data_IF_282179440675
#
_entry.id   IF_282179440675
#
_cell.length_a   1.000
_cell.length_b   1.000
_cell.length_c   1.000
_cell.angle_alpha   90.00
_cell.angle_beta   90.00
_cell.angle_gamma   90.00
#
_symmetry.space_group_name_H-M   'P 1'
#
loop_
_entity.id
_entity.type
_entity.pdbx_description
1 polymer ?
#
# COMPACT_ATOMS: atom_id res chain seq x y z
N UNK A 1 13.43 -9.79 -1.32
CA UNK A 1 12.29 -8.72 -1.21
C UNK A 1 13.24 -7.66 0.13
N UNK A 2 12.56 -6.88 -0.37
CA UNK A 2 13.53 -5.45 0.73
C UNK A 2 12.92 -5.53 1.78
N UNK A 3 12.86 -6.18 2.96
CA UNK A 3 12.35 -6.27 4.31
C UNK A 3 12.18 -4.84 5.01
N UNK A 4 13.57 -4.06 4.73
CA UNK A 4 13.87 -2.75 5.06
C UNK A 4 12.70 -1.94 4.49
N UNK A 5 12.04 -2.11 3.53
CA UNK A 5 11.16 -1.08 2.72
C UNK A 5 9.60 -1.44 3.78
N UNK A 6 9.41 -2.27 4.15
CA UNK A 6 8.17 -2.85 4.86
C UNK A 6 7.86 -1.90 6.36
N UNK A 7 8.36 -1.50 7.19
CA UNK A 7 8.77 -0.67 8.12
C UNK A 7 8.64 0.49 7.99
N UNK A 8 8.85 1.02 6.62
CA UNK A 8 8.62 2.72 6.32
C UNK A 8 7.77 3.13 6.01
N UNK A 9 7.09 3.93 6.45
CA UNK A 9 6.62 5.32 5.90
C UNK A 9 5.64 5.26 4.52
N UNK A 10 4.21 5.20 4.50
CA UNK A 10 3.82 5.06 3.11
C UNK A 10 4.37 6.34 2.36
N UNK A 11 4.72 7.64 2.88
CA UNK A 11 5.63 8.86 1.96
C UNK A 11 7.10 8.13 1.17
N UNK A 12 7.23 7.20 1.64
CA UNK A 12 8.26 6.67 0.53
C UNK A 12 8.36 5.51 -0.35
N UNK A 13 7.02 5.40 -0.68
CA UNK A 13 6.47 4.93 -1.86
C UNK A 13 6.42 6.06 -3.56
N UNK A 14 6.82 7.34 -2.74
CA UNK A 14 6.93 7.89 -3.72
C UNK A 14 5.30 8.19 -4.50
N UNK A 15 4.15 7.79 -3.79
CA UNK A 15 2.45 7.99 -4.69
C UNK A 15 2.15 9.35 -4.44
N UNK A 16 1.43 9.08 -5.08
CA UNK A 16 0.47 10.50 -5.06
C UNK A 16 0.13 11.40 -3.49
N UNK A 17 0.25 12.68 -2.72
CA UNK A 17 0.18 13.13 -1.61
C UNK A 17 -1.80 13.32 -1.35
N UNK A 18 -2.32 13.14 -2.22
CA UNK A 18 -3.78 12.73 -2.27
C UNK A 18 -4.15 11.34 -1.71
N UNK A 19 -3.30 10.57 -2.01
CA UNK A 19 -3.63 8.99 -2.17
C UNK A 19 -2.98 8.92 -0.55
N UNK A 20 -1.79 9.21 -0.04
CA UNK A 20 -1.16 9.23 1.52
C UNK A 20 -2.36 9.70 1.91
N UNK A 21 -2.83 11.03 1.61
CA UNK A 21 -3.77 11.34 2.55
C UNK A 21 -4.79 10.73 3.24
N UNK A 22 -5.27 9.66 1.85
CA UNK A 22 -7.00 9.03 2.43
C UNK A 22 -6.26 7.85 2.78
N UNK A 23 -4.66 7.36 2.59
CA UNK A 23 -3.75 6.11 3.50
C UNK A 23 -4.51 6.35 4.91
N UNK A 24 -3.16 7.26 5.34
CA UNK A 24 -3.12 8.24 6.43
C UNK A 24 -4.72 8.09 7.04
N UNK A 25 -6.06 8.60 6.84
CA UNK A 25 -7.25 9.28 7.13
C UNK A 25 -7.78 8.06 7.84
N UNK A 26 -6.89 6.49 7.17
CA UNK A 26 -7.88 5.28 7.09
C UNK A 26 -6.56 4.40 7.67
N UNK A 27 -5.52 4.77 9.22
CA UNK A 27 -4.84 4.61 10.07
C UNK A 27 -3.64 3.77 8.99
N UNK A 28 -3.47 3.62 7.80
CA UNK A 28 -2.41 3.09 7.12
C UNK A 28 -1.23 4.00 6.78
N UNK A 29 -0.23 3.80 7.73
CA UNK A 29 1.08 4.60 8.02
C UNK A 29 2.31 4.23 7.31
N UNK A 30 2.57 2.59 7.51
CA UNK A 30 3.38 1.99 6.60
C UNK A 30 3.02 1.11 5.40
N UNK A 31 4.17 0.65 4.96
CA UNK A 31 4.38 -0.01 3.97
C UNK A 31 3.58 -1.10 3.91
N UNK A 32 3.75 -1.63 5.24
CA UNK A 32 3.45 -3.32 5.21
C UNK A 32 1.45 -3.16 5.96
N UNK A 33 1.29 -2.48 6.33
CA UNK A 33 -0.12 -2.42 6.21
C UNK A 33 -0.94 -2.07 4.91
N UNK A 34 -0.37 -1.12 4.12
CA UNK A 34 -1.29 -1.22 3.16
C UNK A 34 -0.47 -2.55 1.99
N UNK A 35 0.18 -3.10 2.15
CA UNK A 35 0.82 -4.50 1.29
C UNK A 35 -0.17 -5.76 1.54
N UNK A 36 -0.70 -5.30 2.58
CA UNK A 36 -1.88 -6.39 2.85
C UNK A 36 -3.45 -6.21 2.16
N UNK A 37 -3.74 -4.53 2.03
CA UNK A 37 -4.47 -4.39 1.45
C UNK A 37 -5.04 -4.93 -0.10
N UNK A 38 -6.45 -5.43 0.01
CA UNK A 38 -7.13 -5.64 -1.22
C UNK A 38 -7.62 -5.03 -1.94
N UNK A 39 -7.27 -4.75 -3.66
CA UNK A 39 -8.49 -3.35 -4.16
C UNK A 39 -9.57 -3.44 -3.88
N UNK A 40 -10.31 -4.27 -3.89
CA UNK A 40 -11.30 -4.30 -2.92
C UNK A 40 -12.08 -3.34 -1.61
N UNK A 41 -10.74 -3.31 -0.91
CA UNK A 41 -10.42 -2.78 0.48
C UNK A 41 -9.93 -1.24 0.50
N UNK A 42 -8.81 -1.03 -0.53
CA UNK A 42 -8.94 0.23 -1.04
C UNK A 42 -9.89 1.04 -2.19
N UNK A 43 -10.86 0.17 -2.32
CA UNK A 43 -11.83 0.77 -2.88
C UNK A 43 -13.10 1.55 -1.37
N UNK A 44 -13.22 0.78 -0.07
CA UNK A 44 -13.70 1.21 0.88
C UNK A 44 -13.20 2.40 1.66
N UNK A 45 -12.66 2.46 1.55
CA UNK A 45 -11.87 3.61 2.40
C UNK A 45 -11.13 4.80 1.27
N UNK A 46 -11.91 4.48 -0.10
CA UNK A 46 -12.11 5.90 -0.65
C UNK A 46 -11.46 5.87 -2.01
N UNK A 47 -10.45 5.08 -2.38
CA UNK A 47 -9.60 5.13 -3.51
C UNK A 47 -9.97 4.89 -4.64
N UNK A 48 -10.21 5.65 -5.73
CA UNK A 48 -10.93 5.39 -7.04
C UNK A 48 -9.87 3.98 -7.96
N UNK A 49 -10.14 3.61 -9.00
CA UNK A 49 -9.43 2.50 -10.09
C UNK A 49 -8.11 3.18 -10.32
N UNK A 50 -8.10 4.67 -10.75
CA UNK A 50 -6.73 5.33 -11.29
C UNK A 50 -6.02 5.33 -9.40
N UNK A 51 -6.21 5.99 -8.74
CA UNK A 51 -5.43 5.99 -7.38
C UNK A 51 -4.96 4.52 -7.32
N UNK A 52 -5.59 4.03 -7.41
CA UNK A 52 -5.12 2.13 -7.06
C UNK A 52 -4.43 1.78 -7.88
N UNK A 53 -4.61 1.98 -9.35
CA UNK A 53 -3.63 1.23 -10.33
C UNK A 53 -2.31 2.21 -10.34
N UNK A 54 -2.23 3.53 -9.29
CA UNK A 54 -0.72 3.84 -8.88
C UNK A 54 -0.17 3.52 -8.33
N UNK A 55 -0.92 3.08 -6.72
CA UNK A 55 -0.86 2.38 -5.79
C UNK A 55 0.14 1.17 -5.90
N UNK A 56 -0.79 0.18 -7.12
CA UNK A 56 -0.29 -1.21 -7.29
C UNK A 56 1.21 -0.84 -8.72
N UNK A 57 1.10 0.14 -8.82
CA UNK A 57 2.36 -0.03 -9.94
C UNK A 57 3.54 0.76 -9.24
N UNK A 58 3.34 1.76 -8.35
CA UNK A 58 4.44 2.08 -7.21
C UNK A 58 5.02 1.03 -6.21
N UNK A 59 4.17 -0.36 -5.96
CA UNK A 59 4.49 -0.88 -4.96
C UNK A 59 5.42 -1.97 -5.85
N UNK A 60 4.69 -2.41 -6.98
CA UNK A 60 5.34 -3.20 -7.97
C UNK A 60 7.25 -2.62 -8.21
N UNK A 61 7.25 -1.40 -8.72
CA UNK A 61 8.73 -0.76 -8.82
C UNK A 61 9.17 -1.02 -7.46
N UNK A 62 9.09 -1.03 -6.47
CA UNK A 62 9.83 -1.50 -5.57
C UNK A 62 9.77 -3.37 -4.77
N UNK A 63 9.36 -4.08 -6.34
CA UNK A 63 8.91 -5.40 -5.79
C UNK A 63 8.23 -6.01 -4.87
N UNK A 64 7.35 -5.45 -4.83
CA UNK A 64 5.94 -5.93 -4.02
C UNK A 64 4.49 -5.89 -4.80
N UNK A 65 3.84 -6.79 -4.75
CA UNK A 65 2.59 -7.09 -5.17
C UNK A 65 1.28 -6.78 -4.57
N UNK A 66 0.48 -5.75 -4.26
CA UNK A 66 -0.93 -5.96 -3.29
C UNK A 66 -1.38 -7.62 -3.04
N UNK A 67 -2.05 -7.68 -1.35
CA UNK A 67 -2.50 -8.51 -1.34
C UNK A 67 -1.94 -9.93 -0.92
N UNK A 68 -0.21 -9.29 -0.66
CA UNK A 68 0.48 -10.52 0.18
C UNK A 68 -0.53 -10.82 1.39
N UNK A 69 -0.42 -12.65 1.05
CA UNK A 69 -1.52 -13.06 2.36
C UNK A 69 0.08 -13.17 3.56
N UNK A 70 -0.28 -12.70 4.53
CA UNK A 70 0.86 -12.36 5.54
C UNK A 70 0.53 -14.61 5.44
N UNK A 71 1.60 -14.52 5.13
CA UNK A 71 2.13 -16.06 5.36
C UNK A 71 3.03 -15.82 7.02
N UNK A 72 1.98 -16.68 7.82
CA UNK A 72 2.15 -17.09 9.29
C UNK A 72 3.07 -18.25 8.76
N UNK A 73 4.40 -17.71 9.08
CA UNK A 73 5.40 -19.15 8.87
C UNK A 73 5.04 -18.91 10.72
N UNK A 74 4.28 -20.20 10.90
CA UNK A 74 4.38 -20.98 12.44
C UNK A 74 5.52 -21.98 12.37
#
# INVERSE_FOLDING_TARGET
>A
MNKELLNKEIIQLDIDPSIIKKLNSNDINIIDELWCFKRKELKKIGLNDNEIKQVIIKLQLKGMDLNRRKYNRN
#
